data_IF_624986502490
#
_entry.id   IF_624986502490
#
_cell.length_a   1.000
_cell.length_b   1.000
_cell.length_c   1.000
_cell.angle_alpha   90.00
_cell.angle_beta   90.00
_cell.angle_gamma   90.00
#
_symmetry.space_group_name_H-M   'P 1'
#
loop_
_entity.id
_entity.type
_entity.pdbx_description
1 polymer ?
#
# COMPACT_ATOMS: atom_id res chain seq x y z
N UNK A 1 13.29 2.10 25.60
CA UNK A 1 12.12 2.15 25.96
C UNK A 1 11.15 1.86 24.19
N UNK A 2 11.09 1.48 23.85
CA UNK A 2 10.52 0.59 22.66
C UNK A 2 9.37 2.08 22.29
N UNK A 3 9.56 2.62 21.34
CA UNK A 3 8.71 3.97 21.01
C UNK A 3 7.48 2.99 20.21
N UNK A 4 7.95 2.24 19.16
CA UNK A 4 6.89 1.90 18.37
C UNK A 4 6.63 1.05 18.86
N UNK A 5 4.85 0.73 19.21
CA UNK A 5 4.10 0.17 20.28
C UNK A 5 2.79 0.53 19.13
N UNK A 6 2.06 -0.51 19.21
CA UNK A 6 0.65 -0.14 19.15
C UNK A 6 -0.31 0.04 20.29
N UNK A 7 -1.12 0.28 19.93
CA UNK A 7 -1.79 0.60 20.96
C UNK A 7 -2.34 -1.12 21.56
N UNK A 8 -3.09 -0.88 23.01
CA UNK A 8 -3.29 -2.41 23.22
C UNK A 8 -4.69 -2.44 23.03
N UNK A 9 -5.03 -3.16 21.98
CA UNK A 9 -6.86 -3.50 21.89
C UNK A 9 -7.10 -4.23 22.54
N UNK A 10 -8.48 -4.85 22.67
CA UNK A 10 -9.22 -5.72 24.17
C UNK A 10 -9.21 -6.28 23.01
N UNK A 11 -10.49 -7.57 23.90
CA UNK A 11 -10.90 -8.52 22.98
C UNK A 11 -11.95 -8.24 21.36
N UNK A 12 -13.15 -7.35 22.60
CA UNK A 12 -14.02 -6.36 21.60
C UNK A 12 -13.67 -5.87 20.96
N UNK A 13 -13.24 -4.97 21.04
CA UNK A 13 -12.48 -4.17 19.72
C UNK A 13 -11.85 -4.97 18.59
N UNK A 14 -11.32 -6.42 18.90
CA UNK A 14 -10.39 -7.21 18.56
C UNK A 14 -11.92 -8.14 17.06
N UNK A 15 -12.28 -8.16 18.19
CA UNK A 15 -13.46 -8.66 16.89
C UNK A 15 -14.58 -7.74 16.25
N UNK A 16 -14.86 -6.82 16.96
CA UNK A 16 -15.28 -5.92 15.57
C UNK A 16 -14.65 -5.37 15.03
N UNK A 17 -13.44 -5.31 14.84
CA UNK A 17 -12.12 -4.90 13.89
C UNK A 17 -12.66 -6.01 12.66
N UNK A 18 -12.42 -7.35 13.02
CA UNK A 18 -12.08 -8.70 12.77
C UNK A 18 -13.52 -8.68 11.51
N UNK A 19 -14.60 -8.58 12.71
CA UNK A 19 -15.85 -8.98 11.71
C UNK A 19 -16.06 -7.83 10.58
N UNK A 20 -15.77 -6.09 10.49
CA UNK A 20 -15.81 -4.87 10.02
C UNK A 20 -15.16 -5.43 8.52
N UNK A 21 -13.38 -5.83 8.92
CA UNK A 21 -12.72 -6.41 8.18
C UNK A 21 -13.46 -7.44 6.79
N UNK A 22 -14.05 -8.74 8.34
CA UNK A 22 -14.41 -9.67 6.86
C UNK A 22 -15.43 -9.39 6.01
N UNK A 23 -16.52 -8.18 6.87
CA UNK A 23 -17.47 -8.14 5.89
C UNK A 23 -17.34 -7.32 4.58
N UNK A 24 -16.30 -6.23 4.92
CA UNK A 24 -16.11 -5.13 3.97
C UNK A 24 -14.59 -5.61 3.38
N UNK A 25 -13.74 -6.11 3.36
CA UNK A 25 -12.18 -6.49 3.09
C UNK A 25 -11.63 -5.20 3.19
N UNK A 26 -12.31 -4.23 4.47
CA UNK A 26 -11.06 -3.14 4.99
C UNK A 26 -11.36 -3.25 6.32
N UNK A 27 -10.73 -2.17 7.29
CA UNK A 27 -11.26 -1.87 8.68
C UNK A 27 -10.25 -0.69 9.12
N UNK A 28 -10.33 0.06 9.61
CA UNK A 28 -9.87 1.91 9.79
C UNK A 28 -9.89 1.14 11.60
N UNK A 29 -8.66 1.65 12.11
CA UNK A 29 -8.27 1.18 13.63
C UNK A 29 -7.74 2.74 13.80
N UNK A 30 -8.53 3.30 15.09
CA UNK A 30 -7.84 4.91 15.09
C UNK A 30 -6.90 4.58 16.08
N UNK A 31 -5.43 6.01 15.80
CA UNK A 31 -5.00 5.93 17.43
C UNK A 31 -4.05 4.64 17.23
N UNK A 32 -3.82 4.17 16.49
CA UNK A 32 -3.30 2.44 16.53
C UNK A 32 -1.60 2.12 16.96
N UNK A 33 -1.13 3.74 16.14
CA UNK A 33 0.07 4.44 16.33
C UNK A 33 0.12 5.88 17.19
N UNK A 34 0.94 6.03 18.42
CA UNK A 34 0.82 7.45 19.02
C UNK A 34 1.55 8.09 17.91
N UNK A 35 1.21 9.69 18.58
CA UNK A 35 2.18 10.73 17.42
C UNK A 35 3.51 10.68 17.69
N UNK A 36 3.66 10.19 18.86
CA UNK A 36 5.12 10.11 19.07
C UNK A 36 6.05 8.81 18.08
N UNK A 37 5.82 8.02 17.92
CA UNK A 37 5.66 6.78 17.09
C UNK A 37 5.43 7.51 15.79
N UNK A 38 4.41 7.43 15.05
CA UNK A 38 4.56 8.94 13.51
C UNK A 38 5.88 9.29 14.03
N UNK A 39 6.43 10.25 14.50
CA UNK A 39 6.83 11.41 14.21
C UNK A 39 8.92 10.30 14.58
N UNK A 40 8.75 8.97 15.11
CA UNK A 40 10.35 8.51 14.96
C UNK A 40 9.57 7.74 13.17
N UNK A 41 8.57 6.96 13.06
CA UNK A 41 9.15 7.05 11.44
C UNK A 41 9.13 8.12 10.96
N UNK A 42 8.91 9.31 11.35
CA UNK A 42 9.09 10.48 9.83
C UNK A 42 10.56 10.54 9.75
N UNK A 43 11.22 10.25 11.16
CA UNK A 43 12.48 10.41 11.45
C UNK A 43 13.34 9.15 10.65
N UNK A 44 12.63 8.00 11.00
CA UNK A 44 13.46 7.11 9.68
C UNK A 44 13.41 6.80 8.42
N UNK A 45 12.00 7.48 8.12
CA UNK A 45 12.42 7.46 6.47
C UNK A 45 13.26 8.75 5.97
N UNK A 46 13.44 9.69 6.78
CA UNK A 46 14.80 10.61 6.48
C UNK A 46 16.07 10.34 6.13
N UNK A 47 16.20 9.57 7.56
CA UNK A 47 17.22 8.56 7.61
C UNK A 47 17.71 7.60 6.30
N UNK A 48 16.82 6.88 6.11
CA UNK A 48 16.94 5.52 4.89
C UNK A 48 16.85 6.33 3.60
N UNK A 49 16.27 7.62 3.39
CA UNK A 49 16.44 8.33 2.07
C UNK A 49 17.69 8.29 1.67
N UNK A 50 18.94 8.05 2.29
CA UNK A 50 20.84 8.35 1.72
C UNK A 50 20.98 6.97 1.87
N UNK A 51 20.17 5.59 2.17
CA UNK A 51 20.43 4.04 1.99
C UNK A 51 20.27 3.64 0.18
N UNK A 52 20.85 2.51 -0.08
CA UNK A 52 20.53 1.99 -1.16
C UNK A 52 19.23 1.39 -1.20
N UNK A 53 18.33 2.17 -1.46
CA UNK A 53 16.78 2.04 -1.53
C UNK A 53 16.19 2.35 -3.08
N UNK A 54 14.80 2.58 -3.23
CA UNK A 54 14.73 2.53 -4.68
C UNK A 54 13.50 4.02 -4.64
N UNK A 55 13.81 5.04 -5.04
CA UNK A 55 13.06 6.22 -4.84
C UNK A 55 12.31 6.03 -6.25
N UNK A 56 11.40 7.16 -6.35
CA UNK A 56 10.11 7.34 -7.41
C UNK A 56 10.09 9.26 -7.44
N UNK A 57 10.07 9.82 -8.26
CA UNK A 57 10.16 11.27 -8.40
C UNK A 57 8.93 11.41 -9.62
N UNK A 58 7.77 12.40 -9.59
CA UNK A 58 7.11 12.66 -10.52
C UNK A 58 7.71 13.52 -11.50
N UNK A 59 7.03 13.76 -12.51
CA UNK A 59 7.88 14.67 -13.79
C UNK A 59 8.09 15.92 -13.78
N UNK A 60 7.79 16.38 -12.22
CA UNK A 60 8.30 17.97 -11.60
C UNK A 60 9.70 17.63 -10.77
N UNK A 61 10.11 16.63 -10.32
CA UNK A 61 11.01 16.04 -9.81
C UNK A 61 10.78 16.07 -7.89
N UNK A 62 9.83 15.84 -7.98
CA UNK A 62 9.09 15.69 -6.50
C UNK A 62 9.19 14.26 -5.95
N UNK A 63 9.78 14.09 -5.18
CA UNK A 63 9.97 12.44 -4.54
C UNK A 63 8.34 12.09 -4.35
N UNK A 64 8.05 11.23 -5.08
CA UNK A 64 6.27 10.50 -5.09
C UNK A 64 6.52 9.08 -3.92
N UNK A 65 7.61 8.78 -3.95
CA UNK A 65 7.46 7.32 -3.58
C UNK A 65 8.60 7.08 -3.41
N UNK A 66 9.28 5.90 -1.82
CA UNK A 66 10.05 5.08 -1.73
C UNK A 66 9.58 3.56 -1.42
N UNK A 67 10.12 2.70 -1.55
CA UNK A 67 10.45 1.44 -1.68
C UNK A 67 11.73 0.89 -1.31
N UNK A 68 11.72 -0.33 -0.83
CA UNK A 68 12.52 -1.01 -0.26
C UNK A 68 13.54 -0.89 1.10
N UNK A 69 12.76 -0.75 1.87
CA UNK A 69 13.49 -0.21 3.23
C UNK A 69 12.87 -0.79 4.28
N UNK A 70 12.16 -1.66 4.84
CA UNK A 70 11.68 -2.53 6.01
C UNK A 70 12.52 -2.53 6.53
N UNK A 71 13.69 -3.68 5.74
CA UNK A 71 14.71 -3.91 6.48
C UNK A 71 16.24 -3.09 6.31
N UNK A 72 15.58 -2.24 6.49
CA UNK A 72 17.08 -0.65 6.43
C UNK A 72 17.34 -0.05 7.43
N UNK A 73 16.21 -0.46 8.52
CA UNK A 73 16.26 0.22 9.61
C UNK A 73 15.22 -0.19 10.79
N UNK A 74 16.23 -0.34 12.14
CA UNK A 74 14.98 -0.64 13.25
C UNK A 74 13.34 -0.40 13.21
N UNK A 75 13.03 1.31 13.51
CA UNK A 75 11.85 1.45 13.08
C UNK A 75 11.01 0.52 12.32
N UNK A 76 11.56 0.42 11.46
CA UNK A 76 10.67 -0.12 10.43
C UNK A 76 10.40 -1.62 10.65
N UNK A 77 11.45 -2.22 11.04
CA UNK A 77 11.22 -3.53 11.51
C UNK A 77 10.05 -4.19 12.98
N UNK A 78 10.44 -2.95 14.09
CA UNK A 78 9.38 -3.02 14.61
C UNK A 78 7.55 -2.55 14.43
N UNK A 79 7.85 -1.57 13.26
CA UNK A 79 6.52 -0.81 12.60
C UNK A 79 5.84 -2.70 12.35
N UNK A 80 7.02 -3.26 11.51
CA UNK A 80 6.62 -4.52 10.37
C UNK A 80 6.11 -5.60 11.75
N UNK A 81 6.88 -5.89 12.61
CA UNK A 81 6.26 -6.65 13.72
C UNK A 81 4.79 -6.21 14.43
N UNK A 82 4.66 -5.26 15.16
CA UNK A 82 3.22 -4.76 14.88
C UNK A 82 2.14 -4.88 14.00
N UNK A 83 2.14 -4.64 12.83
CA UNK A 83 1.41 -4.94 11.76
C UNK A 83 1.11 -6.81 11.62
N UNK A 84 2.40 -7.31 11.77
CA UNK A 84 1.95 -8.86 11.52
C UNK A 84 1.19 -9.26 13.06
N UNK A 85 1.17 -8.98 14.28
CA UNK A 85 0.56 -9.04 15.22
C UNK A 85 -1.04 -8.76 14.61
N UNK A 86 -1.64 -7.48 14.67
CA UNK A 86 -3.18 -7.19 14.06
C UNK A 86 -3.42 -8.06 13.03
N UNK A 87 -2.51 -8.41 12.06
CA UNK A 87 -3.02 -9.01 10.60
C UNK A 87 -3.19 -10.32 11.41
N UNK A 88 -2.59 -11.01 12.13
CA UNK A 88 -2.83 -12.29 12.47
C UNK A 88 -4.42 -12.02 13.57
N UNK A 89 -4.26 -11.50 14.48
CA UNK A 89 -5.58 -11.18 14.57
C UNK A 89 -7.10 -11.11 14.28
N UNK A 90 -7.02 -10.42 13.21
CA UNK A 90 -7.78 -9.91 11.89
C UNK A 90 -8.31 -11.22 11.26
N UNK A 91 -7.49 -11.65 10.44
CA UNK A 91 -7.39 -12.83 9.33
C UNK A 91 -6.93 -14.17 10.17
N UNK A 92 -6.65 -14.36 11.11
CA UNK A 92 -6.26 -15.72 11.87
C UNK A 92 -5.24 -16.68 11.26
N UNK A 93 -4.83 -15.82 9.86
CA UNK A 93 -3.80 -16.27 9.37
C UNK A 93 -2.13 -15.38 9.72
N UNK A 94 -1.62 -16.58 9.50
CA UNK A 94 0.47 -16.00 9.54
C UNK A 94 0.58 -15.74 8.02
N UNK A 95 1.44 -14.11 8.38
CA UNK A 95 1.40 -13.57 7.48
C UNK A 95 2.99 -12.88 7.38
N UNK A 96 3.49 -13.07 6.17
CA UNK A 96 4.54 -11.90 5.97
C UNK A 96 4.79 -11.08 4.86
N UNK A 97 5.68 -9.94 4.89
CA UNK A 97 5.90 -9.02 4.34
C UNK A 97 5.73 -9.65 3.05
N UNK A 98 5.32 -8.85 2.05
CA UNK A 98 5.68 -8.86 0.17
C UNK A 98 6.30 -7.67 -0.14
N UNK A 99 5.80 -6.54 0.03
CA UNK A 99 6.27 -5.20 -0.43
C UNK A 99 6.01 -3.67 0.89
N UNK A 100 7.34 -2.89 0.61
CA UNK A 100 6.85 -2.05 1.14
C UNK A 100 6.88 -0.37 0.31
N UNK A 101 6.49 0.63 0.76
CA UNK A 101 6.16 1.62 0.00
C UNK A 101 5.95 2.61 0.92
N UNK A 102 6.42 4.20 0.62
CA UNK A 102 6.35 5.61 1.45
C UNK A 102 5.27 6.51 0.34
N UNK A 103 4.32 6.68 0.74
CA UNK A 103 3.75 7.61 -0.86
C UNK A 103 3.93 8.74 -0.01
N UNK A 104 4.52 9.97 -0.40
CA UNK A 104 4.45 11.22 -0.52
C UNK A 104 3.51 11.90 -1.77
N UNK A 105 2.67 13.00 -0.82
CA UNK A 105 1.44 13.66 -1.86
C UNK A 105 1.87 15.03 -1.46
N UNK A 106 2.65 15.56 -1.79
CA UNK A 106 3.01 16.90 -1.89
C UNK A 106 1.90 18.23 -1.95
N UNK A 107 1.56 19.23 -1.48
CA UNK A 107 0.37 20.24 -2.32
C UNK A 107 1.07 20.14 -3.48
N UNK A 108 -0.69 20.22 -4.61
CA UNK A 108 -0.89 19.70 -6.34
C UNK A 108 -0.41 18.04 -6.39
N UNK A 109 0.58 17.49 -5.53
CA UNK A 109 0.31 15.97 -5.78
C UNK A 109 -0.53 15.57 -6.84
N UNK A 110 -0.46 14.37 -7.48
CA UNK A 110 -1.21 14.20 -8.04
C UNK A 110 -2.00 12.94 -7.90
N UNK A 111 -3.28 12.07 -7.38
CA UNK A 111 -3.96 11.13 -7.37
C UNK A 111 -3.49 9.88 -7.91
N UNK A 112 -4.27 9.09 -7.32
CA UNK A 112 -3.91 7.85 -7.99
C UNK A 112 -5.52 6.99 -8.82
N UNK A 113 -5.31 6.10 -10.06
CA UNK A 113 -6.59 6.12 -10.64
C UNK A 113 -7.12 4.96 -9.67
N UNK A 114 -8.56 4.59 -9.90
CA UNK A 114 -9.33 3.61 -9.25
C UNK A 114 -8.69 2.60 -9.91
N UNK A 115 -7.97 1.19 -8.92
CA UNK A 115 -7.42 0.18 -9.17
C UNK A 115 -7.25 -0.89 -8.28
N UNK A 116 -7.34 -1.93 -8.90
CA UNK A 116 -6.83 -3.25 -7.84
C UNK A 116 -5.47 -3.33 -7.62
N UNK A 117 -5.38 -3.92 -6.42
CA UNK A 117 -3.60 -3.83 -6.31
C UNK A 117 -3.09 -5.44 -6.99
N UNK A 118 -1.99 -5.44 -7.61
CA UNK A 118 -1.72 -6.67 -8.11
C UNK A 118 -2.41 -7.67 -9.31
N UNK A 119 -3.52 -6.79 -9.25
CA UNK A 119 -4.71 -8.00 -10.59
C UNK A 119 -4.37 -6.55 -12.32
N UNK A 120 -3.38 -7.14 -12.88
CA UNK A 120 -2.68 -7.15 -13.58
C UNK A 120 -1.83 -8.11 -14.90
N UNK A 121 -1.81 -7.96 -15.83
CA UNK A 121 -0.65 -8.67 -16.54
C UNK A 121 -0.21 -8.02 -17.42
N UNK A 122 1.41 -8.35 -17.88
CA UNK A 122 2.27 -7.74 -18.14
C UNK A 122 3.11 -8.81 -19.09
N UNK A 123 3.54 -8.48 -20.42
CA UNK A 123 4.63 -9.17 -21.01
C UNK A 123 6.00 -9.18 -20.85
N UNK A 124 6.92 -10.18 -20.30
CA UNK A 124 8.37 -10.06 -20.32
C UNK A 124 8.70 -9.20 -21.73
N UNK A 125 10.18 -9.45 -21.64
CA UNK A 125 10.89 -9.05 -22.59
C UNK A 125 10.84 -10.32 -23.54
N UNK A 126 10.49 -11.59 -22.95
CA UNK A 126 10.98 -12.84 -23.87
C UNK A 126 9.44 -13.11 -24.35
N UNK A 127 8.07 -12.58 -24.19
CA UNK A 127 7.15 -12.59 -24.67
C UNK A 127 6.04 -13.39 -23.42
N UNK A 128 6.54 -13.65 -22.72
CA UNK A 128 6.05 -14.46 -21.74
C UNK A 128 4.81 -13.77 -20.57
N UNK A 129 3.77 -14.26 -20.67
CA UNK A 129 2.63 -13.08 -19.84
C UNK A 129 2.91 -13.60 -18.56
N UNK A 130 2.96 -12.34 -17.68
CA UNK A 130 2.98 -12.77 -16.03
C UNK A 130 1.86 -11.96 -15.45
N UNK A 131 1.55 -12.35 -14.20
CA UNK A 131 -0.11 -12.26 -13.59
C UNK A 131 0.43 -11.26 -12.61
N UNK A 132 0.91 -10.12 -12.28
CA UNK A 132 0.81 -9.06 -11.39
C UNK A 132 1.50 -9.73 -10.15
N UNK A 133 0.55 -9.59 -9.11
CA UNK A 133 1.38 -9.99 -7.95
C UNK A 133 0.38 -11.41 -7.94
N UNK A 134 -0.46 -12.09 -8.23
CA UNK A 134 -0.57 -13.56 -9.06
C UNK A 134 0.41 -14.65 -8.95
N UNK A 135 1.40 -13.83 -9.70
CA UNK A 135 2.53 -14.57 -9.50
C UNK A 135 3.43 -15.28 -8.56
N UNK A 136 2.95 -14.76 -7.23
CA UNK A 136 3.74 -14.84 -5.66
C UNK A 136 2.52 -15.59 -5.11
N UNK A 137 1.30 -14.91 -4.69
CA UNK A 137 0.16 -15.54 -3.74
C UNK A 137 -1.09 -15.18 -4.53
N UNK A 138 -2.11 -15.70 -3.45
CA UNK A 138 -3.60 -15.67 -4.32
C UNK A 138 -3.79 -14.45 -3.14
N UNK A 139 -3.84 -14.31 -2.04
CA UNK A 139 -3.70 -13.23 -1.52
C UNK A 139 -3.59 -12.43 -0.51
N UNK A 140 -3.67 -10.63 -0.48
CA UNK A 140 -2.80 -10.27 0.11
C UNK A 140 -3.24 -9.22 0.93
N UNK A 141 -2.73 -8.95 1.82
CA UNK A 141 -3.59 -7.55 3.12
C UNK A 141 -2.45 -6.54 2.85
N UNK A 142 -3.14 -4.98 2.88
CA UNK A 142 -2.70 -3.91 2.68
C UNK A 142 -2.56 -3.32 4.25
N UNK A 143 -1.41 -2.77 4.45
CA UNK A 143 -1.13 -1.85 6.11
C UNK A 143 -1.32 -0.82 5.41
N UNK A 144 -2.07 0.50 6.06
CA UNK A 144 -1.35 1.62 5.52
C UNK A 144 -1.58 2.59 7.13
N UNK A 145 -0.24 2.94 7.26
CA UNK A 145 0.08 3.91 8.44
C UNK A 145 -0.38 5.35 8.01
N UNK A 146 -1.37 6.42 9.11
CA UNK A 146 -1.32 7.37 8.50
C UNK A 146 -0.32 8.28 8.82
N UNK A 147 0.78 9.07 7.90
CA UNK A 147 1.92 9.38 8.63
C UNK A 147 0.96 11.04 8.89
N UNK A 148 0.25 11.35 8.29
CA UNK A 148 -0.37 12.85 8.21
C UNK A 148 -1.80 12.26 8.42
N UNK A 149 -2.74 13.71 8.97
CA UNK A 149 -4.43 13.57 8.90
C UNK A 149 -4.07 13.13 7.27
N UNK A 150 -5.78 12.18 7.26
CA UNK A 150 -6.48 11.95 6.14
C UNK A 150 -7.60 13.06 6.19
N UNK A 151 -7.83 13.72 4.89
CA UNK A 151 -9.00 14.51 4.67
C UNK A 151 -9.30 15.05 3.58
N UNK A 152 -10.76 14.92 2.86
CA UNK A 152 -10.61 15.53 1.20
C UNK A 152 -9.94 16.14 0.88
N UNK A 153 -9.41 17.72 1.36
CA UNK A 153 -8.71 18.58 0.65
C UNK A 153 -6.93 18.06 0.29
N UNK A 154 -6.75 16.71 0.98
CA UNK A 154 -5.35 16.66 0.57
C UNK A 154 -5.34 15.48 0.10
N UNK A 155 -5.92 15.15 -0.66
CA UNK A 155 -6.16 14.04 -1.75
C UNK A 155 -6.22 12.69 -0.59
N UNK A 156 -7.59 11.89 -0.17
CA UNK A 156 -7.28 11.12 1.09
C UNK A 156 -7.34 9.56 0.25
N UNK A 157 -7.20 8.13 0.40
CA UNK A 157 -7.53 7.00 0.06
C UNK A 157 -9.21 7.46 0.25
N UNK A 158 -10.13 6.81 -0.93
CA UNK A 158 -11.03 6.84 -1.33
C UNK A 158 -11.00 5.27 -1.70
N UNK A 159 -11.70 4.31 -0.56
CA UNK A 159 -12.14 2.67 -0.80
C UNK A 159 -13.10 2.32 -0.69
N UNK A 160 -13.11 1.24 -1.62
CA UNK A 160 -14.74 0.51 -1.45
C UNK A 160 -14.50 -1.01 -0.52
N UNK A 161 -15.33 -1.89 -0.87
CA UNK A 161 -15.94 -2.97 -0.55
C UNK A 161 -14.74 -4.06 -1.11
N UNK A 162 -14.11 -5.43 -0.96
CA UNK A 162 -13.75 -5.99 -1.49
C UNK A 162 -14.65 -6.73 -2.68
N UNK A 163 -13.83 -6.89 -3.63
CA UNK A 163 -14.50 -8.04 -4.35
C UNK A 163 -14.32 -9.59 -4.31
N UNK A 164 -14.16 -10.09 -3.57
CA UNK A 164 -14.11 -11.57 -3.27
C UNK A 164 -14.04 -12.42 -4.45
N UNK A 165 -13.62 -11.78 -5.88
CA UNK A 165 -13.40 -12.73 -7.08
C UNK A 165 -12.11 -13.17 -7.42
N UNK A 166 -12.34 -14.19 -8.34
CA UNK A 166 -10.82 -15.37 -8.60
C UNK A 166 -10.24 -14.25 -9.78
N UNK A 167 -9.17 -13.81 -9.78
CA UNK A 167 -8.41 -13.47 -10.95
C UNK A 167 -8.72 -13.62 -12.26
N UNK A 168 -8.90 -14.04 -12.78
CA UNK A 168 -9.82 -13.84 -13.78
C UNK A 168 -10.83 -12.82 -13.84
N UNK A 169 -12.12 -13.02 -13.10
CA UNK A 169 -13.20 -12.25 -13.22
C UNK A 169 -12.60 -10.92 -12.76
N UNK A 170 -11.62 -10.17 -11.94
CA UNK A 170 -11.11 -9.24 -11.38
C UNK A 170 -10.27 -8.86 -12.52
N UNK A 171 -9.79 -9.37 -13.55
CA UNK A 171 -8.59 -9.18 -14.51
C UNK A 171 -9.06 -8.25 -14.94
N UNK A 172 -10.41 -9.02 -15.92
CA UNK A 172 -11.51 -8.29 -17.11
C UNK A 172 -12.30 -7.32 -16.18
N UNK A 173 -11.95 -6.82 -14.59
CA UNK A 173 -12.63 -5.52 -14.50
C UNK A 173 -11.22 -4.33 -15.27
N UNK A 174 -10.47 -4.82 -15.01
CA UNK A 174 -9.20 -3.93 -15.69
C UNK A 174 -9.16 -3.44 -16.75
N UNK A 175 -8.24 -2.07 -17.27
CA UNK A 175 -7.95 -1.58 -18.55
C UNK A 175 -7.21 -2.88 -19.76
N UNK A 176 -6.86 -3.92 -19.33
CA UNK A 176 -5.84 -4.88 -20.25
C UNK A 176 -4.91 -4.29 -20.50
N UNK A 177 -4.54 -3.07 -20.26
CA UNK A 177 -3.33 -2.56 -20.81
C UNK A 177 -2.09 -2.75 -20.12
N UNK A 178 -2.14 -3.58 -18.99
CA UNK A 178 -0.88 -3.93 -18.16
C UNK A 178 -0.88 -3.46 -17.11
N UNK A 179 -1.73 -2.13 -16.49
CA UNK A 179 -2.18 -1.27 -15.63
C UNK A 179 -3.08 -2.39 -14.75
N UNK A 180 -3.36 -2.07 -13.12
CA UNK A 180 -4.08 -2.55 -12.27
C UNK A 180 -5.40 -1.61 -12.70
N UNK A 181 -5.32 -0.35 -13.56
CA UNK A 181 -6.31 -0.01 -13.67
C UNK A 181 -7.86 -0.03 -13.84
N UNK A 182 -8.94 0.01 -12.90
CA UNK A 182 -10.23 -0.15 -13.44
C UNK A 182 -11.01 0.21 -14.57
N UNK A 183 -11.39 -0.35 -15.73
CA UNK A 183 -12.20 0.21 -16.81
C UNK A 183 -13.41 0.90 -16.49
N UNK A 184 -13.10 2.16 -17.42
CA UNK A 184 -14.70 2.45 -17.07
C UNK A 184 -16.07 2.24 -17.00
N UNK A 185 -16.56 0.97 -17.13
CA UNK A 185 -18.07 0.37 -17.24
C UNK A 185 -17.88 0.08 -16.13
N UNK A 186 -16.81 -0.50 -15.24
CA UNK A 186 -16.92 -1.06 -13.73
C UNK A 186 -17.04 0.08 -12.88
N UNK A 187 -16.29 1.03 -13.16
CA UNK A 187 -15.87 2.30 -12.30
C UNK A 187 -17.54 3.27 -12.04
N UNK A 188 -18.37 3.15 -12.97
CA UNK A 188 -19.54 3.26 -12.76
C UNK A 188 -20.65 2.96 -11.47
N UNK A 189 -19.84 1.86 -11.35
CA UNK A 189 -20.75 0.55 -10.55
C UNK A 189 -20.12 0.02 -8.84
N UNK A 190 -19.12 1.25 -8.74
CA UNK A 190 -17.86 1.11 -7.30
C UNK A 190 -18.27 2.40 -6.28
N UNK A 191 -18.67 2.11 -5.73
CA UNK A 191 -18.88 3.19 -4.50
C UNK A 191 -17.80 3.65 -3.63
N UNK A 192 -16.94 4.50 -3.97
CA UNK A 192 -16.18 4.90 -3.20
C UNK A 192 -15.79 5.59 -1.83
N UNK A 193 -15.81 5.32 -0.82
CA UNK A 193 -16.05 6.27 0.48
C UNK A 193 -14.82 6.48 0.87
N UNK A 194 -14.62 7.95 1.30
CA UNK A 194 -13.32 8.28 1.63
C UNK A 194 -12.84 8.10 3.21
N UNK A 195 -11.33 7.56 3.27
CA UNK A 195 -11.06 7.71 4.56
C UNK A 195 -10.71 8.92 5.28
N UNK A 196 -11.40 9.43 6.29
CA UNK A 196 -10.77 10.17 6.76
C UNK A 196 -10.24 9.54 8.46
N UNK A 197 -9.06 10.01 8.48
CA UNK A 197 -8.45 9.60 9.62
C UNK A 197 -7.11 10.33 10.23
N UNK A 198 -6.93 10.76 11.25
CA UNK A 198 -5.23 11.13 11.76
C UNK A 198 -4.20 10.84 12.10
N UNK A 199 -3.20 11.03 11.79
CA UNK A 199 -2.06 10.50 12.35
C UNK A 199 -1.98 9.57 13.17
N UNK A 200 -1.57 8.46 12.86
CA UNK A 200 -1.37 7.46 13.27
C UNK A 200 -2.17 6.00 13.15
N UNK A 201 -3.73 6.87 13.02
CA UNK A 201 -4.69 5.47 12.41
C UNK A 201 -3.86 4.67 11.14
N UNK A 202 -4.32 3.32 11.26
CA UNK A 202 -4.11 2.27 10.50
C UNK A 202 -5.38 2.08 9.66
N UNK A 203 -4.89 2.03 8.49
CA UNK A 203 -6.12 1.13 7.68
C UNK A 203 -5.69 -0.15 7.13
N UNK A 204 -6.61 -1.16 7.48
CA UNK A 204 -5.84 -2.51 6.46
C UNK A 204 -7.46 -2.81 5.98
N UNK A 205 -6.80 -3.30 4.41
CA UNK A 205 -7.47 -3.80 3.89
C UNK A 205 -7.08 -4.47 2.47
N UNK A 206 -7.78 -5.34 1.75
CA UNK A 206 -7.38 -6.68 0.87
C UNK A 206 -6.88 -6.18 -0.36
N UNK A 207 -6.15 -6.28 -1.16
CA UNK A 207 -5.85 -6.17 -2.13
C UNK A 207 -7.16 -6.25 -3.28
N UNK A 208 -8.08 -6.79 -3.33
CA UNK A 208 -9.11 -6.89 -3.68
C UNK A 208 -10.71 -5.91 -3.82
N UNK A 209 -9.70 -4.61 -2.56
CA UNK A 209 -11.21 -3.54 -2.42
C UNK A 209 -10.22 -2.56 -3.52
N UNK A 210 -11.03 -1.86 -4.23
CA UNK A 210 -10.85 -1.25 -5.47
C UNK A 210 -10.73 0.09 -4.78
N UNK A 211 -9.28 0.95 -4.86
CA UNK A 211 -9.22 2.22 -3.97
C UNK A 211 -8.26 3.06 -4.87
N UNK A 212 -8.80 4.48 -4.74
CA UNK A 212 -8.15 5.66 -5.52
C UNK A 212 -8.14 6.35 -4.71
N UNK A 213 -7.20 7.66 -5.17
CA UNK A 213 -6.81 9.08 -4.34
C UNK A 213 -7.14 10.42 -5.07
N UNK A 214 -7.95 11.03 -4.63
CA UNK A 214 -7.48 12.33 -5.52
C UNK A 214 -6.25 13.47 -5.19
N UNK A 215 -6.07 14.32 -5.92
CA UNK A 215 -4.92 15.27 -5.94
C UNK A 215 -4.93 16.10 -4.61
N UNK A 216 -3.73 16.04 -3.58
CA UNK A 216 -3.33 16.78 -2.68
C UNK A 216 -3.63 18.54 -2.99
N UNK A 217 -4.94 18.88 -3.02
CA UNK A 217 -5.49 20.57 -2.93
C UNK A 217 -4.99 20.83 -1.81
N UNK A 218 -4.55 20.92 -0.66
CA UNK A 218 -4.11 21.25 0.36
C UNK A 218 -2.88 22.16 0.18
N UNK A 219 -2.48 22.93 1.19
CA UNK A 219 -1.44 23.56 1.25
C UNK A 219 0.10 22.72 2.19
N UNK A 220 -0.39 21.47 2.61
CA UNK A 220 0.49 20.83 3.24
C UNK A 220 0.80 19.29 2.69
N UNK A 221 1.58 18.64 2.87
CA UNK A 221 1.89 17.28 2.93
C UNK A 221 1.43 16.53 2.99
N UNK A 222 0.94 15.22 2.46
CA UNK A 222 0.67 13.77 2.85
C UNK A 222 1.42 12.88 2.65
N UNK A 223 1.55 12.48 4.04
CA UNK A 223 2.55 10.96 3.68
C UNK A 223 2.01 10.06 4.29
N UNK A 224 1.83 8.57 3.81
CA UNK A 224 1.59 7.17 4.31
C UNK A 224 2.85 6.29 3.98
N UNK A 225 2.41 5.58 4.97
CA UNK A 225 3.24 4.10 4.98
C UNK A 225 2.31 3.06 4.58
N UNK A 226 2.95 2.06 3.52
CA UNK A 226 2.18 0.71 3.40
C UNK A 226 2.83 -0.09 3.28
N UNK A 227 2.62 -1.19 3.79
CA UNK A 227 3.38 -2.45 3.75
C UNK A 227 2.28 -3.41 3.29
N UNK A 228 2.66 -4.27 2.42
CA UNK A 228 1.60 -5.36 1.66
C UNK A 228 2.36 -6.85 2.37
N UNK A 229 1.39 -7.64 2.42
CA UNK A 229 1.79 -8.90 3.24
C UNK A 229 0.87 -10.10 2.43
N UNK A 230 1.78 -10.77 2.11
CA UNK A 230 0.53 -12.49 1.87
C UNK A 230 0.76 -13.34 2.52
N UNK A 231 -0.09 -14.47 2.66
CA UNK A 231 0.12 -15.55 3.42
C UNK A 231 1.36 -16.27 3.84
N UNK A 232 2.47 -16.26 4.97
CA UNK A 232 3.56 -16.97 5.09
C UNK A 232 3.21 -18.33 4.26
N UNK A 233 2.43 -19.13 4.04
CA UNK A 233 2.22 -20.53 3.39
C UNK A 233 2.59 -20.59 2.27
N UNK A 234 2.36 -19.71 1.74
CA UNK A 234 2.75 -19.54 0.24
C UNK A 234 3.96 -19.09 -0.30
N UNK A 235 4.56 -18.43 0.44
CA UNK A 235 6.19 -18.39 0.75
C UNK A 235 6.64 -16.83 1.13
N UNK A 236 7.78 -16.84 1.14
CA UNK A 236 8.31 -15.09 1.50
C UNK A 236 9.32 -15.04 0.44
N UNK A 237 8.44 -13.85 -0.24
CA UNK A 237 8.72 -13.33 -1.76
C UNK A 237 9.44 -11.88 -1.45
N UNK A 238 9.47 -10.96 -0.49
CA UNK A 238 9.60 -9.52 -0.70
C UNK A 238 11.39 -8.98 -1.41
N UNK A 239 11.87 -10.28 -1.25
CA UNK A 239 13.53 -9.67 -1.99
C UNK A 239 13.60 -10.29 -3.45
N UNK A 240 12.41 -11.63 -3.68
CA UNK A 240 11.90 -11.66 -5.38
C UNK A 240 11.46 -10.77 -5.84
N UNK A 241 9.98 -10.04 -5.11
CA UNK A 241 9.67 -9.43 -5.55
C UNK A 241 10.61 -8.09 -6.10
N UNK A 242 11.14 -7.04 -5.38
CA UNK A 242 12.33 -6.82 -6.04
C UNK A 242 13.07 -6.69 -7.00
N UNK A 243 13.99 -8.09 -6.78
CA UNK A 243 14.55 -7.93 -8.17
C UNK A 243 13.72 -8.21 -9.31
N UNK A 244 12.72 -8.74 -9.41
CA UNK A 244 11.72 -9.00 -10.59
C UNK A 244 11.06 -7.92 -11.20
N UNK A 245 10.58 -6.68 -10.04
CA UNK A 245 10.05 -5.51 -10.57
C UNK A 245 10.91 -4.77 -11.11
N UNK A 246 12.50 -4.64 -10.97
CA UNK A 246 13.59 -3.90 -11.46
C UNK A 246 13.76 -4.84 -12.94
N UNK A 247 13.57 -6.24 -13.65
CA UNK A 247 13.85 -6.25 -14.20
C UNK A 247 13.20 -6.28 -15.22
N UNK A 248 11.68 -6.12 -14.96
CA UNK A 248 10.38 -5.96 -15.23
C UNK A 248 10.17 -4.54 -15.72
N UNK A 249 11.08 -3.29 -14.94
CA UNK A 249 10.53 -2.26 -15.39
C UNK A 249 11.63 -1.54 -16.95
N UNK A 250 10.61 -1.28 -18.50
CA UNK A 250 11.23 -0.35 -18.87
C UNK A 250 11.73 0.76 -18.58
N UNK A 251 12.85 0.98 -19.04
CA UNK A 251 13.54 2.35 -18.50
C UNK A 251 12.72 3.95 -19.14
N UNK A 252 11.50 3.14 -19.84
CA UNK A 252 10.85 4.26 -21.01
C UNK A 252 9.54 3.91 -20.73
N UNK A 253 8.87 3.51 -19.96
CA UNK A 253 7.41 3.35 -19.18
C UNK A 253 7.13 3.34 -18.09
N UNK A 254 7.14 5.19 -17.32
CA UNK A 254 6.60 5.43 -16.30
C UNK A 254 5.29 4.83 -15.52
N UNK A 255 5.69 3.70 -14.87
CA UNK A 255 3.95 3.72 -14.07
C UNK A 255 3.39 5.06 -13.72
N UNK A 256 2.29 5.19 -13.67
CA UNK A 256 2.03 6.15 -13.57
C UNK A 256 2.08 7.55 -13.75
N UNK A 257 2.87 7.98 -14.50
CA UNK A 257 3.67 9.50 -14.24
C UNK A 257 5.01 9.58 -13.93
N UNK A 258 5.72 8.27 -12.61
CA UNK A 258 6.60 8.39 -11.89
C UNK A 258 7.74 7.64 -12.84
N UNK A 259 9.37 8.42 -12.45
CA UNK A 259 10.47 8.15 -12.79
C UNK A 259 11.33 7.62 -11.93
N UNK A 260 12.10 6.82 -11.78
CA UNK A 260 12.95 6.11 -11.00
C UNK A 260 14.65 7.04 -11.16
N UNK A 261 14.50 7.65 -10.30
CA UNK A 261 15.93 8.23 -9.52
C UNK A 261 16.60 7.62 -9.64
N UNK A 262 17.38 7.84 -10.82
CA UNK A 262 18.93 6.65 -10.85
C UNK A 262 19.92 7.44 -9.62
N UNK A 263 19.92 6.41 -8.95
CA UNK A 263 21.14 6.49 -8.38
C UNK A 263 22.69 6.21 -8.44
N UNK A 264 23.13 7.84 -8.29
CA UNK A 264 24.49 7.59 -8.63
C UNK A 264 25.42 7.37 -7.75
#
# INVERSE_FOLDING_TARGET
MNVIKSRLLNETDISQFSETYKRFGYVIIEDFFSLKAVSEIKKAIQVVKEEDIDLYEDRSGNLRRMERFTFKHEVFKLVNEELIKILFKLTTLEQTIFKDKVNFKPPKGEGFYPHFDGVFQFKTANGEVRNGWYEYASDFNNCLVCLDPFNLENGTLEISHSHDEDYDSLLKKTKLDGSPDINEDQLRQIDFQPILADAGSLVVFKHTCPHKSSPNYSNTDRGSLYLTYNNLRDGVFYNQYFIDKKKSINPNKSLQGEQIKDCK
#
